data_IF_641591840716
#
_entry.id   IF_641591840716
#
_cell.length_a   1.000
_cell.length_b   1.000
_cell.length_c   1.000
_cell.angle_alpha   90.00
_cell.angle_beta   90.00
_cell.angle_gamma   90.00
#
_symmetry.space_group_name_H-M   'P 1'
#
loop_
_entity.id
_entity.type
_entity.pdbx_description
1 polymer ?
#
# COMPACT_ATOMS: atom_id res chain seq x y z
N UNK A 1 40.46 57.59 -20.44
CA UNK A 1 39.05 57.07 -19.27
C UNK A 1 39.23 55.83 -19.98
N UNK A 2 39.76 55.03 -18.61
CA UNK A 2 39.39 53.71 -18.75
C UNK A 2 38.13 53.01 -18.53
N UNK A 3 37.48 52.85 -19.08
CA UNK A 3 36.09 51.91 -18.79
C UNK A 3 36.56 50.44 -17.62
N UNK A 4 36.06 50.16 -16.69
CA UNK A 4 35.86 48.84 -16.06
C UNK A 4 34.97 47.69 -17.38
N UNK A 5 35.70 46.34 -17.00
CA UNK A 5 34.36 45.29 -17.78
C UNK A 5 33.49 44.77 -16.62
N UNK A 6 32.54 44.60 -16.57
CA UNK A 6 31.74 44.23 -16.25
C UNK A 6 32.19 42.33 -15.60
N UNK A 7 32.29 42.30 -14.03
CA UNK A 7 32.29 40.63 -13.89
C UNK A 7 31.27 39.88 -13.53
N UNK A 8 30.27 39.28 -14.83
CA UNK A 8 29.74 38.11 -14.45
C UNK A 8 29.91 37.04 -14.37
N UNK A 9 30.21 36.86 -13.05
CA UNK A 9 30.16 35.80 -12.23
C UNK A 9 29.18 35.09 -11.92
N UNK A 10 28.07 34.43 -13.38
CA UNK A 10 27.28 33.40 -12.38
C UNK A 10 27.79 32.22 -11.66
N UNK A 11 27.08 32.39 -10.10
CA UNK A 11 27.11 31.10 -9.39
C UNK A 11 25.92 30.63 -9.70
N UNK A 12 26.39 29.27 -10.03
CA UNK A 12 25.41 28.35 -10.55
C UNK A 12 25.25 27.96 -9.25
N UNK A 13 23.69 27.98 -9.05
CA UNK A 13 23.36 27.41 -7.82
C UNK A 13 23.64 25.51 -7.97
N UNK A 14 23.91 25.11 -7.01
CA UNK A 14 23.74 23.66 -6.85
C UNK A 14 22.61 23.10 -7.27
N UNK A 15 22.42 22.51 -8.40
CA UNK A 15 21.09 21.70 -8.12
C UNK A 15 20.54 20.74 -6.67
N UNK A 16 20.31 20.96 -6.07
CA UNK A 16 19.68 20.14 -4.91
C UNK A 16 19.40 18.92 -5.51
N UNK A 17 19.86 17.63 -5.59
CA UNK A 17 19.80 16.91 -6.20
C UNK A 17 18.91 15.95 -4.77
N UNK A 18 17.69 16.13 -5.85
CA UNK A 18 16.35 15.35 -4.46
C UNK A 18 16.86 13.96 -4.70
N UNK A 19 16.47 13.16 -3.37
CA UNK A 19 16.91 11.72 -3.79
C UNK A 19 15.34 11.29 -4.29
N UNK A 20 15.61 10.43 -5.57
CA UNK A 20 14.82 9.48 -6.12
C UNK A 20 13.65 8.90 -5.14
N UNK A 21 12.72 9.00 -5.60
CA UNK A 21 11.70 8.39 -4.30
C UNK A 21 11.36 6.69 -4.23
N UNK A 22 11.69 6.57 -5.44
CA UNK A 22 11.38 4.51 -5.10
C UNK A 22 12.65 4.68 -4.58
N UNK A 23 14.07 4.61 -5.05
CA UNK A 23 15.33 4.34 -3.93
C UNK A 23 14.95 4.91 -2.51
N UNK A 24 14.41 5.41 -2.53
CA UNK A 24 13.49 6.03 -1.03
C UNK A 24 13.15 5.14 -0.36
N UNK A 25 11.67 4.39 -0.47
CA UNK A 25 11.20 2.99 -0.82
C UNK A 25 11.99 2.13 -0.51
N UNK A 26 12.75 1.80 -1.76
CA UNK A 26 13.50 1.10 -1.51
C UNK A 26 14.69 0.45 -0.25
N UNK A 27 15.36 1.24 0.09
CA UNK A 27 16.06 1.21 1.11
C UNK A 27 14.73 1.24 2.50
N UNK A 28 14.30 2.05 2.70
CA UNK A 28 13.22 1.63 3.64
C UNK A 28 12.73 0.66 4.29
N UNK A 29 11.89 0.29 3.02
CA UNK A 29 11.34 -0.82 2.99
C UNK A 29 11.96 -2.17 2.72
N UNK A 30 13.15 -2.49 2.60
CA UNK A 30 14.18 -3.35 2.72
C UNK A 30 13.63 -4.53 2.85
N UNK A 31 13.80 -4.48 4.28
CA UNK A 31 13.36 -5.47 5.36
C UNK A 31 12.23 -5.79 5.73
N UNK A 32 11.09 -5.17 4.87
CA UNK A 32 9.89 -5.43 4.86
C UNK A 32 9.72 -6.86 4.02
N UNK A 33 8.83 -7.71 4.88
CA UNK A 33 7.90 -8.89 3.97
C UNK A 33 6.76 -7.99 3.44
N UNK A 34 5.88 -7.91 4.45
CA UNK A 34 4.52 -6.86 3.92
C UNK A 34 4.98 -5.66 3.80
N UNK A 35 4.54 -4.65 3.17
CA UNK A 35 5.07 -3.30 3.13
C UNK A 35 3.60 -2.37 3.36
N UNK A 36 3.50 -2.57 5.04
CA UNK A 36 2.33 -1.82 5.37
C UNK A 36 2.01 -2.52 7.19
N UNK A 37 1.62 -2.11 8.01
CA UNK A 37 1.64 -1.82 9.40
C UNK A 37 1.02 -3.63 9.70
N UNK A 38 1.06 -4.35 9.00
CA UNK A 38 0.38 -5.65 9.07
C UNK A 38 0.88 -6.76 9.28
N UNK A 39 0.89 -8.03 10.72
CA UNK A 39 1.67 -8.75 10.86
C UNK A 39 1.41 -10.08 9.69
N UNK A 40 2.30 -10.98 9.90
CA UNK A 40 2.53 -12.09 9.00
C UNK A 40 1.71 -13.03 9.17
N UNK A 41 1.14 -13.40 10.71
CA UNK A 41 0.10 -14.07 11.05
C UNK A 41 -1.73 -13.34 10.92
N UNK A 42 -1.26 -12.10 10.64
CA UNK A 42 -3.03 -11.61 10.45
C UNK A 42 -3.09 -11.63 8.88
N UNK A 43 -1.98 -11.71 7.91
CA UNK A 43 -1.96 -11.91 6.57
C UNK A 43 -2.59 -13.81 6.57
N UNK A 44 -2.24 -14.20 6.98
CA UNK A 44 -1.87 -15.91 7.00
C UNK A 44 -4.01 -16.14 7.62
N UNK A 45 -4.21 -15.57 8.12
CA UNK A 45 -5.65 -15.67 8.65
C UNK A 45 -6.49 -14.87 7.96
N UNK A 46 -5.97 -13.75 7.17
CA UNK A 46 -6.85 -13.60 6.10
C UNK A 46 -6.74 -14.38 4.88
N UNK A 47 -5.74 -14.61 4.58
CA UNK A 47 -5.83 -15.73 3.95
C UNK A 47 -6.59 -17.02 3.75
N UNK A 48 -6.45 -17.92 4.88
CA UNK A 48 -7.50 -18.87 5.42
C UNK A 48 -9.09 -18.46 5.31
N UNK A 49 -9.12 -16.78 5.67
CA UNK A 49 -10.54 -17.04 5.28
C UNK A 49 -11.02 -16.76 4.15
N UNK A 50 -10.63 -16.40 3.03
CA UNK A 50 -10.73 -16.22 2.08
C UNK A 50 -11.50 -17.75 1.26
N UNK A 51 -10.70 -18.84 1.43
CA UNK A 51 -11.84 -20.08 0.79
C UNK A 51 -11.87 -19.77 -0.51
N UNK A 52 -11.09 -19.59 -1.21
CA UNK A 52 -10.72 -19.33 -2.89
C UNK A 52 -11.22 -20.89 -3.73
N UNK A 53 -12.05 -20.80 -4.79
CA UNK A 53 -12.20 -21.94 -5.52
C UNK A 53 -10.79 -21.95 -6.57
N UNK A 54 -10.72 -22.91 -7.10
CA UNK A 54 -9.55 -23.33 -7.77
C UNK A 54 -9.36 -22.27 -9.27
N UNK A 55 -8.72 -22.02 -9.82
CA UNK A 55 -8.52 -21.50 -10.52
C UNK A 55 -9.21 -19.47 -10.76
N UNK A 56 -9.44 -19.24 -9.22
CA UNK A 56 -9.80 -17.66 -8.85
C UNK A 56 -8.94 -16.69 -9.34
N UNK A 57 -9.31 -16.02 -10.38
CA UNK A 57 -9.19 -14.61 -11.00
C UNK A 57 -8.90 -13.48 -9.68
N UNK A 58 -7.55 -12.75 -9.69
CA UNK A 58 -7.32 -12.26 -8.30
C UNK A 58 -6.62 -11.24 -9.27
N UNK A 59 -6.70 -9.91 -8.69
CA UNK A 59 -5.77 -8.54 -8.93
C UNK A 59 -5.50 -8.09 -7.45
N UNK A 60 -4.27 -7.76 -7.71
CA UNK A 60 -3.84 -6.87 -6.60
C UNK A 60 -3.44 -5.61 -6.96
N UNK A 61 -3.97 -4.28 -6.62
CA UNK A 61 -3.44 -2.67 -7.09
C UNK A 61 -2.58 -2.07 -6.17
N UNK A 62 -1.19 -2.01 -6.13
CA UNK A 62 -0.18 -1.61 -5.57
C UNK A 62 0.20 -2.62 -4.64
N UNK A 63 0.85 -3.80 -5.18
CA UNK A 63 1.21 -4.93 -4.49
C UNK A 63 2.04 -4.94 -3.95
N UNK A 64 3.33 -3.74 -3.95
CA UNK A 64 4.21 -3.66 -3.23
C UNK A 64 4.73 -4.75 -3.86
N UNK A 65 5.89 -5.78 -2.54
CA UNK A 65 7.10 -7.53 -2.94
C UNK A 65 5.95 -8.33 -3.31
N UNK A 66 4.85 -8.17 -3.64
CA UNK A 66 3.82 -9.52 -4.44
C UNK A 66 3.20 -10.28 -3.08
N UNK A 67 4.01 -10.09 -1.77
CA UNK A 67 3.74 -10.89 -0.56
C UNK A 67 2.29 -11.85 -0.72
N UNK A 68 1.50 -10.71 -0.82
CA UNK A 68 -0.01 -11.21 -1.04
C UNK A 68 -0.19 -12.79 -1.56
N UNK A 69 -0.10 -12.42 -3.24
CA UNK A 69 -0.20 -13.17 -3.94
C UNK A 69 0.38 -14.10 -3.78
N UNK A 70 1.66 -14.65 -3.72
CA UNK A 70 2.70 -15.20 -3.68
C UNK A 70 1.98 -16.08 -2.26
N UNK A 71 1.65 -15.94 -1.35
CA UNK A 71 0.97 -16.61 -0.56
C UNK A 71 -0.20 -17.17 -0.69
N UNK A 72 -1.40 -16.66 -1.52
CA UNK A 72 -2.35 -16.71 -2.09
C UNK A 72 -2.19 -18.13 -3.39
N UNK A 73 -1.18 -17.48 -3.85
CA UNK A 73 -0.71 -18.76 -5.07
C UNK A 73 -0.15 -20.31 -4.49
N UNK A 74 0.69 -19.91 -3.20
CA UNK A 74 1.09 -21.46 -2.09
C UNK A 74 -0.19 -21.88 -1.81
N UNK A 75 -1.28 -21.42 -1.03
CA UNK A 75 -2.81 -21.83 -0.58
C UNK A 75 -3.30 -22.23 -1.29
N UNK A 76 -3.48 -21.56 -2.45
CA UNK A 76 -4.54 -22.02 -4.08
C UNK A 76 -3.90 -21.75 -5.06
N UNK A 77 -4.85 -22.73 -6.09
CA UNK A 77 -4.37 -22.62 -7.43
C UNK A 77 -5.13 -21.59 -7.85
N UNK A 78 -4.49 -20.22 -7.81
CA UNK A 78 -5.35 -19.16 -8.62
C UNK A 78 -4.66 -18.96 -9.90
N UNK A 79 -5.26 -17.74 -10.59
CA UNK A 79 -4.81 -16.89 -11.54
C UNK A 79 -4.47 -15.31 -11.13
N UNK A 80 -3.58 -14.66 -10.95
CA UNK A 80 -3.06 -13.35 -10.04
C UNK A 80 -2.69 -12.62 -11.22
N UNK A 81 -2.98 -11.47 -11.08
CA UNK A 81 -2.21 -9.97 -11.45
C UNK A 81 -1.66 -8.83 -10.17
N UNK A 82 -0.84 -9.02 -9.53
CA UNK A 82 -0.22 -8.20 -9.31
C UNK A 82 0.81 -7.19 -10.12
N UNK A 83 0.09 -5.63 -9.35
CA UNK A 83 0.41 -4.22 -10.46
C UNK A 83 1.12 -3.36 -8.88
N UNK A 84 1.99 -2.73 -9.64
CA UNK A 84 2.75 -1.57 -8.62
C UNK A 84 3.90 -0.59 -9.66
N UNK A 85 3.60 0.64 -9.13
CA UNK A 85 4.35 1.60 -10.07
C UNK A 85 5.97 1.56 -9.57
N UNK A 86 6.69 0.52 -8.55
CA UNK A 86 7.86 0.68 -7.77
C UNK A 86 8.57 -0.22 -9.31
N UNK A 87 9.65 -0.09 -9.97
CA UNK A 87 10.08 -1.26 -10.35
C UNK A 87 11.18 -2.62 -9.30
N UNK A 88 11.64 -1.75 -8.44
CA UNK A 88 12.11 -2.65 -7.29
C UNK A 88 11.31 -3.49 -6.61
N UNK A 89 9.97 -2.95 -6.30
CA UNK A 89 8.15 -3.43 -6.08
C UNK A 89 8.68 -4.98 -6.64
N UNK A 90 8.39 -4.37 -7.73
CA UNK A 90 8.03 -5.95 -8.99
C UNK A 90 9.11 -6.46 -8.99
N UNK A 91 10.52 -5.92 -9.19
CA UNK A 91 11.83 -7.14 -9.25
C UNK A 91 11.53 -7.78 -8.37
N UNK A 92 11.32 -7.24 -7.12
CA UNK A 92 11.25 -8.40 -6.03
C UNK A 92 10.37 -8.91 -5.90
N UNK A 93 8.92 -8.85 -6.43
CA UNK A 93 7.96 -9.86 -6.45
C UNK A 93 8.52 -10.33 -6.95
N UNK A 94 8.92 -10.58 -8.47
CA UNK A 94 9.33 -11.41 -9.05
C UNK A 94 10.47 -12.51 -8.99
N UNK A 95 11.33 -11.95 -8.07
CA UNK A 95 12.13 -12.91 -7.41
C UNK A 95 11.65 -14.05 -6.96
N UNK A 96 10.90 -13.38 -5.63
CA UNK A 96 10.19 -13.82 -4.59
C UNK A 96 9.04 -15.35 -5.17
N UNK A 97 8.18 -14.80 -5.78
CA UNK A 97 7.54 -15.94 -6.73
C UNK A 97 7.97 -16.88 -7.49
N UNK A 98 9.42 -16.28 -8.41
CA UNK A 98 10.09 -17.75 -8.72
C UNK A 98 10.89 -18.96 -7.53
N UNK A 99 10.87 -18.30 -6.73
CA UNK A 99 11.86 -18.96 -5.54
C UNK A 99 10.23 -19.64 -4.70
N UNK A 100 9.40 -18.96 -4.18
CA UNK A 100 8.30 -19.79 -3.39
C UNK A 100 7.11 -20.78 -4.19
N UNK A 101 7.11 -20.19 -5.34
CA UNK A 101 5.92 -20.67 -6.11
C UNK A 101 5.81 -20.72 -7.77
N UNK A 102 6.84 -21.40 -8.22
CA UNK A 102 7.33 -20.92 -9.64
C UNK A 102 6.63 -21.89 -10.78
N UNK A 103 5.43 -21.94 -10.60
CA UNK A 103 4.63 -22.62 -10.97
C UNK A 103 3.31 -22.39 -11.11
N UNK A 104 3.51 -21.51 -10.44
CA UNK A 104 1.58 -20.08 -9.96
C UNK A 104 1.51 -19.55 -11.54
N UNK A 105 0.61 -19.40 -11.60
CA UNK A 105 -0.31 -18.59 -12.67
C UNK A 105 -0.18 -16.99 -12.20
N UNK A 106 0.98 -16.80 -11.44
CA UNK A 106 0.66 -15.45 -11.17
C UNK A 106 1.72 -14.09 -12.29
N UNK A 107 1.35 -13.02 -12.16
CA UNK A 107 2.62 -11.88 -13.06
C UNK A 107 2.02 -10.75 -12.31
N UNK A 108 3.48 -9.62 -12.25
CA UNK A 108 3.51 -8.88 -11.61
C UNK A 108 4.35 -7.99 -12.81
N UNK A 109 3.42 -7.22 -12.95
CA UNK A 109 3.30 -5.73 -14.11
C UNK A 109 3.81 -4.35 -13.29
N UNK A 110 5.03 -3.74 -13.32
CA UNK A 110 5.09 -2.73 -13.47
C UNK A 110 4.12 -1.45 -14.02
N UNK A 111 3.11 -1.36 -13.92
CA UNK A 111 2.35 0.26 -14.01
C UNK A 111 1.58 0.89 -13.06
N UNK A 112 1.32 2.10 -13.38
CA UNK A 112 0.18 2.64 -12.43
C UNK A 112 -1.34 1.97 -11.91
N UNK A 113 -1.30 1.57 -10.69
CA UNK A 113 -2.44 1.02 -10.87
C UNK A 113 -4.10 1.54 -11.04
N UNK A 114 -3.77 3.01 -11.13
CA UNK A 114 -5.44 3.78 -11.91
C UNK A 114 -5.22 3.15 -13.22
N UNK A 115 -4.35 3.20 -14.39
CA UNK A 115 -4.38 2.82 -14.97
C UNK A 115 -5.13 1.33 -15.74
N UNK A 116 -5.02 0.39 -14.64
CA UNK A 116 -5.06 -1.10 -14.77
C UNK A 116 -7.06 -1.24 -15.08
N UNK A 117 -7.19 -2.04 -16.16
CA UNK A 117 -8.59 -2.78 -16.48
C UNK A 117 -8.38 -4.25 -16.53
N UNK A 118 -9.60 -4.75 -15.80
CA UNK A 118 -9.89 -6.40 -16.17
C UNK A 118 -10.45 -6.34 -17.46
N UNK A 119 -9.59 -7.67 -18.04
CA UNK A 119 -10.40 -8.15 -19.60
C UNK A 119 -11.91 -7.74 -19.33
N UNK A 120 -12.92 -8.17 -18.84
CA UNK A 120 -13.86 -7.95 -18.37
C UNK A 120 -14.17 -7.79 -17.60
N UNK A 121 -15.44 -6.19 -17.31
CA UNK A 121 -16.23 -6.07 -15.76
C UNK A 121 -16.62 -6.68 -15.18
N UNK A 122 -16.78 -6.72 -14.27
CA UNK A 122 -17.04 -7.72 -12.51
C UNK A 122 -16.65 -9.11 -12.82
N UNK A 123 -15.80 -9.91 -13.72
CA UNK A 123 -15.24 -11.03 -13.72
C UNK A 123 -13.98 -11.80 -12.91
N UNK A 124 -13.38 -10.90 -11.83
CA UNK A 124 -12.54 -11.30 -11.04
C UNK A 124 -13.16 -11.87 -9.08
N UNK A 125 -12.42 -12.74 -8.96
CA UNK A 125 -13.26 -13.19 -7.88
C UNK A 125 -12.56 -12.12 -6.79
N UNK A 126 -11.06 -11.73 -6.86
CA UNK A 126 -10.91 -10.97 -5.87
C UNK A 126 -10.43 -9.59 -6.58
N UNK A 127 -10.53 -8.60 -5.76
CA UNK A 127 -9.60 -7.66 -5.73
C UNK A 127 -9.36 -6.58 -5.03
N UNK A 128 -7.83 -6.47 -4.96
CA UNK A 128 -7.27 -5.85 -3.53
C UNK A 128 -6.09 -4.56 -3.94
N UNK A 129 -6.42 -3.67 -2.77
CA UNK A 129 -5.98 -2.75 -2.99
C UNK A 129 -5.48 -2.48 -1.38
N UNK A 130 -3.67 -2.57 -0.74
CA UNK A 130 -3.93 -2.50 0.79
C UNK A 130 -2.60 -1.92 1.24
N UNK A 131 -2.67 -0.80 1.31
CA UNK A 131 -2.19 0.57 1.91
C UNK A 131 -1.64 1.51 0.74
N UNK A 132 -2.69 1.59 -0.33
CA UNK A 132 -2.10 2.60 -1.45
C UNK A 132 -3.81 3.09 -1.82
N UNK A 133 -4.81 3.44 -1.47
CA UNK A 133 -5.82 3.97 -1.49
C UNK A 133 -6.04 5.33 -2.49
N UNK A 134 -4.62 6.36 -2.50
CA UNK A 134 -4.46 6.77 -2.93
C UNK A 134 -4.52 7.04 -4.55
N UNK A 135 -4.18 5.50 -4.72
CA UNK A 135 -4.13 5.76 -6.21
C UNK A 135 -5.73 5.63 -6.75
N UNK A 136 -6.53 5.64 -6.22
CA UNK A 136 -8.24 5.97 -6.50
C UNK A 136 -8.38 7.43 -6.09
N UNK A 137 -7.80 7.83 -5.15
CA UNK A 137 -8.02 8.83 -4.62
C UNK A 137 -8.57 9.21 -3.29
N UNK A 138 -7.85 8.17 -2.56
CA UNK A 138 -8.56 7.67 -1.59
C UNK A 138 -9.62 6.41 -1.28
N UNK A 139 -9.90 5.94 0.19
CA UNK A 139 -10.54 4.63 0.48
C UNK A 139 -11.83 4.54 -0.36
N UNK A 140 -13.17 5.57 -0.32
CA UNK A 140 -14.33 5.62 -1.56
C UNK A 140 -14.10 5.20 -2.62
N UNK A 141 -12.92 5.90 -3.47
CA UNK A 141 -12.97 5.77 -4.59
C UNK A 141 -11.90 4.53 -4.76
N UNK A 142 -11.38 3.36 -3.67
CA UNK A 142 -10.59 2.46 -3.97
C UNK A 142 -11.75 1.49 -4.13
N UNK A 143 -13.11 1.50 -2.70
CA UNK A 143 -13.84 0.63 -2.93
C UNK A 143 -14.39 0.72 -4.39
N UNK A 144 -14.57 1.68 -5.16
CA UNK A 144 -15.81 2.20 -6.28
C UNK A 144 -14.96 1.26 -7.52
N UNK A 145 -13.79 1.29 -7.75
CA UNK A 145 -12.84 0.87 -8.71
C UNK A 145 -13.05 -0.90 -8.24
N UNK A 146 -12.32 -1.33 -6.96
CA UNK A 146 -12.54 -2.35 -6.85
C UNK A 146 -13.55 -3.30 -7.10
N UNK A 147 -14.78 -2.83 -6.76
CA UNK A 147 -16.29 -3.38 -6.64
C UNK A 147 -16.17 -3.20 -8.43
N UNK A 148 -15.86 -2.32 -9.18
CA UNK A 148 -16.12 -2.31 -10.77
C UNK A 148 -15.46 -3.55 -11.33
N UNK A 149 -14.11 -4.58 -10.10
CA UNK A 149 -13.71 -5.57 -11.12
C UNK A 149 -14.05 -6.46 -10.56
N UNK A 150 -15.06 -6.78 -9.42
CA UNK A 150 -15.29 -8.31 -8.80
C UNK A 150 -16.71 -8.65 -9.51
N UNK A 151 -17.10 -9.56 -9.49
CA UNK A 151 -18.18 -10.86 -10.04
C UNK A 151 -19.22 -10.32 -8.58
N UNK A 152 -20.39 -9.69 -8.69
CA UNK A 152 -21.15 -10.71 -7.59
C UNK A 152 -20.60 -11.89 -6.15
N UNK A 153 -20.65 -11.39 -5.54
CA UNK A 153 -20.34 -12.60 -4.71
C UNK A 153 -18.87 -12.19 -4.36
N UNK A 154 -18.11 -11.67 -5.48
CA UNK A 154 -16.65 -11.46 -4.96
C UNK A 154 -15.83 -10.62 -3.77
N UNK A 155 -14.55 -10.81 -3.43
CA UNK A 155 -14.14 -10.42 -2.49
C UNK A 155 -13.30 -8.75 -3.22
N UNK A 156 -13.79 -7.79 -2.21
CA UNK A 156 -13.32 -6.65 -2.60
C UNK A 156 -12.12 -6.18 -0.90
N UNK A 157 -10.79 -6.06 -0.93
CA UNK A 157 -10.15 -5.96 -0.10
C UNK A 157 -9.23 -5.07 0.55
N UNK A 158 -9.34 -3.84 1.00
CA UNK A 158 -8.81 -2.37 1.36
C UNK A 158 -8.14 -2.07 2.40
N UNK A 159 -6.82 -2.25 2.47
CA UNK A 159 -6.04 -1.77 3.42
C UNK A 159 -5.68 0.11 3.84
N UNK A 160 -5.99 0.36 4.74
CA UNK A 160 -6.78 1.84 4.75
C UNK A 160 -5.95 2.08 6.49
N UNK A 161 -5.49 3.35 6.22
CA UNK A 161 -5.54 4.38 7.85
C UNK A 161 -6.34 4.58 8.04
N UNK A 162 -6.83 4.95 9.41
CA UNK A 162 -7.88 5.56 10.20
C UNK A 162 -7.74 6.20 11.27
N UNK A 163 -8.40 7.49 11.73
CA UNK A 163 -8.35 8.18 12.74
C UNK A 163 -9.03 7.12 14.30
N UNK A 164 -7.86 6.60 15.21
CA UNK A 164 -8.24 6.31 15.87
C UNK A 164 -8.76 7.51 17.30
N UNK A 165 -8.41 8.73 17.13
CA UNK A 165 -8.77 9.64 17.44
C UNK A 165 -8.62 10.74 16.93
N UNK A 166 -9.53 12.12 17.43
CA UNK A 166 -9.00 13.60 16.49
C UNK A 166 -7.37 13.96 16.54
N UNK A 167 -7.07 14.04 15.85
CA UNK A 167 -5.97 14.68 15.43
C UNK A 167 -5.86 15.80 15.99
N UNK A 168 -4.57 16.31 16.23
CA UNK A 168 -4.52 17.40 16.84
C UNK A 168 -3.27 18.16 15.72
N UNK A 169 -4.03 19.69 15.54
CA UNK A 169 -2.85 20.49 14.50
C UNK A 169 -1.73 20.63 14.73
N UNK A 170 -0.69 20.32 15.62
CA UNK A 170 0.13 20.09 15.44
C UNK A 170 1.04 19.04 14.73
N UNK A 171 -0.02 17.51 15.03
CA UNK A 171 0.17 16.10 14.11
C UNK A 171 -0.28 16.83 12.77
N UNK A 172 -1.22 17.61 12.26
CA UNK A 172 -1.60 17.53 11.20
C UNK A 172 -0.89 18.47 10.33
N UNK A 173 0.22 19.15 10.80
CA UNK A 173 1.18 20.28 10.52
C UNK A 173 2.25 19.35 10.06
N UNK A 174 2.89 18.61 11.06
CA UNK A 174 4.06 17.51 11.51
C UNK A 174 4.02 16.53 9.88
N UNK A 175 2.93 15.93 9.91
CA UNK A 175 2.78 14.60 8.84
C UNK A 175 2.23 15.33 7.62
N UNK A 176 1.81 16.65 7.22
CA UNK A 176 1.33 17.31 5.98
C UNK A 176 -0.07 16.24 5.84
N UNK A 177 -0.42 15.51 6.54
CA UNK A 177 -1.92 14.66 5.98
C UNK A 177 -3.17 15.81 6.40
N UNK A 178 -4.00 16.07 6.23
CA UNK A 178 -5.44 16.73 5.90
C UNK A 178 -5.90 15.97 7.37
N UNK A 179 -7.01 16.94 7.88
CA UNK A 179 -8.08 16.11 8.59
C UNK A 179 -8.38 15.15 8.16
N UNK A 180 -9.69 15.78 6.58
CA UNK A 180 -10.18 14.61 5.70
C UNK A 180 -9.01 13.53 5.19
N UNK A 181 -8.32 13.53 5.53
CA UNK A 181 -7.64 12.44 4.79
C UNK A 181 -7.60 11.53 5.24
N UNK A 182 -7.96 10.86 6.48
CA UNK A 182 -8.68 9.57 6.99
C UNK A 182 -10.11 9.93 7.46
N UNK A 183 -10.91 8.73 7.27
CA UNK A 183 -11.98 8.51 7.95
C UNK A 183 -11.97 8.04 9.46
N UNK A 184 -13.12 7.46 9.85
CA UNK A 184 -12.82 6.57 11.26
C UNK A 184 -13.11 5.67 10.55
N UNK A 185 -12.44 4.18 11.87
CA UNK A 185 -12.64 2.82 11.47
C UNK A 185 -14.23 2.78 10.97
N UNK A 186 -15.27 3.21 11.61
CA UNK A 186 -16.96 3.04 11.30
C UNK A 186 -16.98 3.61 9.97
N UNK A 187 -16.47 4.76 10.00
CA UNK A 187 -16.85 5.29 8.30
C UNK A 187 -16.29 4.77 7.66
N UNK A 188 -15.11 4.34 7.43
CA UNK A 188 -14.18 3.10 6.37
C UNK A 188 -15.40 2.02 5.90
N UNK A 189 -15.87 1.30 7.42
CA UNK A 189 -17.07 0.46 6.87
C UNK A 189 -17.91 0.94 6.49
N UNK A 190 -18.68 1.79 7.09
CA UNK A 190 -20.04 2.65 6.61
C UNK A 190 -19.88 2.80 4.60
N UNK A 191 -18.74 3.34 4.38
CA UNK A 191 -18.28 3.77 2.85
C UNK A 191 -18.30 2.22 1.92
N UNK A 192 -17.96 1.12 2.73
CA UNK A 192 -18.14 -0.14 1.53
C UNK A 192 -19.67 -0.32 1.83
N UNK A 193 -20.32 -0.46 2.41
CA UNK A 193 -21.85 -0.74 2.59
C UNK A 193 -22.84 0.03 2.42
N UNK A 194 -22.39 1.92 2.15
CA UNK A 194 -23.07 2.19 1.00
C UNK A 194 -22.87 1.48 -0.52
N UNK A 195 -21.78 1.29 -0.88
CA UNK A 195 -21.65 0.57 -2.08
C UNK A 195 -22.05 -0.76 -2.37
N UNK A 196 -22.93 -1.09 -1.59
CA UNK A 196 -23.52 -2.33 -1.46
C UNK A 196 -22.37 -3.32 -1.20
N UNK A 197 -21.48 -3.11 -0.99
CA UNK A 197 -20.32 -4.55 -0.15
C UNK A 197 -20.91 -5.17 1.39
N UNK A 198 -20.29 -5.94 1.78
CA UNK A 198 -21.02 -6.44 2.89
C UNK A 198 -19.60 -7.15 4.02
N UNK A 199 -19.58 -5.54 5.10
CA UNK A 199 -18.11 -6.09 5.64
C UNK A 199 -18.26 -7.70 6.26
N UNK A 200 -17.42 -8.73 5.79
CA UNK A 200 -16.82 -9.56 6.05
C UNK A 200 -16.30 -9.96 7.96
N UNK A 201 -14.91 -9.16 7.99
CA UNK A 201 -14.28 -9.33 8.54
C UNK A 201 -13.45 -7.77 8.60
N UNK A 202 -12.63 -7.13 9.69
CA UNK A 202 -11.44 -6.46 10.11
C UNK A 202 -10.14 -7.08 10.39
N UNK A 203 -9.17 -6.64 10.05
CA UNK A 203 -8.01 -7.19 10.55
C UNK A 203 -7.32 -5.88 10.74
N UNK A 204 -7.55 -5.54 11.97
CA UNK A 204 -6.58 -4.15 12.35
C UNK A 204 -5.57 -4.27 13.33
N UNK A 205 -4.49 -3.12 13.20
CA UNK A 205 -3.34 -3.44 13.68
C UNK A 205 -3.25 -3.05 14.96
N UNK A 206 -2.39 -3.49 15.64
CA UNK A 206 -1.77 -3.64 17.22
C UNK A 206 -0.71 -2.43 16.73
N UNK A 207 -0.53 -1.59 17.83
CA UNK A 207 0.62 -0.99 18.13
C UNK A 207 2.00 -1.71 18.30
N UNK A 208 2.29 -2.45 18.30
CA UNK A 208 3.20 -3.52 17.92
C UNK A 208 3.35 -4.18 16.69
N UNK A 209 2.27 -4.00 15.68
CA UNK A 209 2.34 -4.29 14.46
C UNK A 209 3.03 -2.69 13.81
N UNK A 210 2.64 -1.58 13.92
CA UNK A 210 2.83 -0.51 13.95
C UNK A 210 4.46 -0.35 14.44
N UNK A 211 4.69 -0.59 15.61
CA UNK A 211 6.12 0.15 16.15
C UNK A 211 7.03 -1.38 15.55
N UNK A 212 6.48 -2.49 14.83
CA UNK A 212 7.63 -3.10 13.86
C UNK A 212 8.09 -2.71 12.43
N UNK A 213 6.75 -2.30 11.61
CA UNK A 213 6.65 -1.37 10.70
C UNK A 213 7.63 -0.13 10.59
N UNK A 214 7.28 0.69 11.44
CA UNK A 214 7.88 1.75 11.75
C UNK A 214 9.93 1.47 12.09
N UNK A 215 10.02 0.80 12.82
CA UNK A 215 10.80 0.26 13.51
C UNK A 215 11.65 -0.21 12.31
N UNK A 216 11.65 -1.48 11.72
CA UNK A 216 12.32 -1.40 10.40
C UNK A 216 12.50 -0.99 9.27
N UNK A 217 12.20 0.43 9.07
CA UNK A 217 12.42 1.40 8.22
C UNK A 217 13.72 1.94 8.81
N UNK A 218 13.56 2.34 10.10
CA UNK A 218 14.50 3.12 11.44
C UNK A 218 15.96 2.11 10.66
N UNK A 219 15.82 0.65 10.94
CA UNK A 219 16.51 0.23 10.95
C UNK A 219 17.28 -0.49 9.30
N UNK A 220 16.60 -0.57 8.38
CA UNK A 220 17.05 -0.51 7.51
C UNK A 220 17.64 0.95 6.79
N UNK A 221 17.29 2.00 7.27
CA UNK A 221 18.08 3.22 6.95
C UNK A 221 19.46 3.42 8.15
N UNK A 222 19.83 2.72 8.99
CA UNK A 222 20.34 3.14 9.78
C UNK A 222 21.27 1.98 8.49
N UNK A 223 21.15 0.82 8.97
CA UNK A 223 22.19 -0.17 8.33
C UNK A 223 22.63 0.08 6.67
N UNK A 224 22.03 0.53 5.27
CA UNK A 224 22.19 1.26 4.32
C UNK A 224 23.22 2.16 4.49
N UNK A 225 22.93 3.22 5.77
CA UNK A 225 23.48 4.26 5.90
C UNK A 225 25.25 4.19 6.18
N UNK A 226 25.10 2.75 6.91
CA UNK A 226 26.79 2.31 7.31
C UNK A 226 27.30 1.66 6.51
N UNK A 227 26.19 0.86 5.39
CA UNK A 227 27.26 -0.13 4.74
C UNK A 227 27.44 1.06 3.29
N UNK A 228 26.96 2.03 3.05
CA UNK A 228 26.77 2.92 1.62
C UNK A 228 27.21 4.82 2.14
N UNK A 229 28.13 4.74 3.09
CA UNK A 229 28.70 6.16 3.54
C UNK A 229 29.21 6.91 2.82
N UNK A 230 29.46 6.53 1.53
CA UNK A 230 29.89 7.50 0.27
C UNK A 230 28.89 8.00 -0.31
N UNK A 231 27.59 7.48 0.04
CA UNK A 231 26.19 7.71 -1.34
C UNK A 231 25.99 8.71 -0.94
N UNK A 232 25.74 9.29 -1.69
CA UNK A 232 24.93 11.15 -1.41
C UNK A 232 23.90 11.36 -1.15
N UNK A 233 22.91 10.23 -1.24
CA UNK A 233 21.42 10.71 -0.94
C UNK A 233 21.50 9.75 0.63
N UNK A 234 22.35 9.40 1.50
CA UNK A 234 22.54 9.07 2.96
C UNK A 234 21.90 10.08 3.60
N UNK A 235 22.98 11.47 3.69
CA UNK A 235 22.21 12.94 4.34
C UNK A 235 20.57 13.00 4.21
N UNK A 236 20.62 13.10 3.14
CA UNK A 236 18.56 13.47 3.11
C UNK A 236 18.10 12.08 3.25
N UNK A 237 18.34 11.07 3.49
CA UNK A 237 17.51 9.68 3.78
C UNK A 237 17.37 9.67 4.82
N UNK A 238 18.38 9.82 5.84
CA UNK A 238 18.44 9.99 7.33
C UNK A 238 17.65 11.20 7.77
N UNK A 239 17.79 12.07 7.20
CA UNK A 239 16.79 13.57 7.55
C UNK A 239 15.36 13.06 7.58
N UNK A 240 14.57 13.05 6.32
CA UNK A 240 13.63 12.24 5.88
C UNK A 240 13.41 10.98 6.95
N UNK A 241 13.92 10.22 7.55
CA UNK A 241 13.55 9.08 8.17
C UNK A 241 13.52 9.72 9.64
N UNK A 242 14.58 10.36 10.14
CA UNK A 242 14.42 11.18 11.47
C UNK A 242 13.47 12.15 11.60
N UNK A 243 12.83 12.38 10.89
CA UNK A 243 11.67 13.74 10.68
C UNK A 243 10.53 12.61 10.94
N UNK A 244 9.91 11.74 10.22
CA UNK A 244 9.26 10.58 10.26
C UNK A 244 8.93 9.71 11.34
N UNK A 245 10.52 9.28 12.18
CA UNK A 245 10.21 9.02 13.40
C UNK A 245 9.97 9.55 14.25
N UNK A 246 9.93 10.70 14.31
CA UNK A 246 8.98 11.64 15.81
C UNK A 246 8.17 12.38 14.99
N UNK A 247 7.60 12.17 13.98
CA UNK A 247 6.43 12.42 13.74
C UNK A 247 5.49 11.00 14.84
N UNK A 248 5.97 10.11 14.18
CA UNK A 248 4.68 8.77 14.23
C UNK A 248 5.45 8.79 15.79
N UNK A 249 6.18 8.77 16.69
CA UNK A 249 6.77 8.60 17.84
C UNK A 249 5.77 9.71 18.81
N UNK A 250 5.60 10.69 18.30
CA UNK A 250 5.15 11.28 19.27
C UNK A 250 3.55 11.84 19.48
N UNK A 251 3.37 11.75 17.81
CA UNK A 251 1.68 11.70 17.51
C UNK A 251 0.97 10.04 16.97
N UNK A 252 1.45 9.73 15.87
CA UNK A 252 1.21 8.97 14.88
C UNK A 252 0.76 7.46 15.79
N UNK A 253 1.78 7.06 16.53
CA UNK A 253 1.46 5.66 17.11
C UNK A 253 0.28 5.76 18.02
N UNK A 254 -0.49 6.81 18.41
CA UNK A 254 -1.31 7.23 19.57
C UNK A 254 -2.81 7.50 18.51
N UNK A 255 -2.05 8.30 17.61
CA UNK A 255 -3.37 9.00 16.65
C UNK A 255 -4.05 8.00 15.62
N UNK A 256 -3.22 7.41 15.11
CA UNK A 256 -2.71 6.67 13.78
C UNK A 256 -3.13 5.22 13.46
N UNK A 257 -4.56 4.82 13.52
CA UNK A 257 -4.88 3.49 13.04
C UNK A 257 -4.99 3.05 11.72
N UNK A 258 -4.92 1.68 11.63
CA UNK A 258 -4.55 1.11 10.45
C UNK A 258 -5.45 -0.52 10.34
N UNK A 259 -6.53 -0.33 8.92
CA UNK A 259 -6.82 -2.09 9.05
C UNK A 259 -6.99 -2.61 7.30
N UNK A 260 -6.89 -3.46 7.54
CA UNK A 260 -7.55 -4.46 6.05
C UNK A 260 -9.09 -4.89 6.54
N UNK A 261 -9.87 -4.26 5.54
CA UNK A 261 -11.33 -4.50 5.35
C UNK A 261 -11.35 -5.46 4.50
N UNK A 262 -12.10 -6.46 4.83
CA UNK A 262 -12.52 -7.23 3.98
C UNK A 262 -14.12 -7.53 3.62
N UNK A 263 -14.57 -6.71 2.19
CA UNK A 263 -15.36 -7.01 1.95
C UNK A 263 -16.17 -8.11 0.93
N UNK A 264 -17.13 -8.67 0.94
CA UNK A 264 -18.12 -8.93 -0.32
C UNK A 264 -18.85 -8.40 -0.79
N UNK A 265 -18.68 -8.75 -1.95
CA UNK A 265 -19.62 -7.70 -3.11
C UNK A 265 -21.42 -8.42 -2.83
N UNK A 266 -22.50 -7.42 -3.02
CA UNK A 266 -23.43 -8.44 -2.43
C UNK A 266 -23.95 -8.96 -3.48
N UNK A 267 -24.39 -10.06 -3.87
CA UNK A 267 -25.20 -10.50 -4.52
C UNK A 267 -26.70 -10.04 -5.12
N UNK A 268 -27.27 -9.52 -6.36
CA UNK A 268 -28.35 -9.02 -6.12
C UNK A 268 -29.40 -10.35 -6.19
N UNK A 269 -30.11 -10.38 -5.29
CA UNK A 269 -31.08 -11.45 -5.43
C UNK A 269 -31.74 -11.37 -6.47
N UNK A 270 -31.91 -12.16 -7.47
CA UNK A 270 -32.66 -11.90 -8.53
C UNK A 270 -33.89 -12.27 -7.86
N UNK A 271 -34.99 -11.43 -8.23
CA UNK A 271 -36.41 -11.44 -7.90
C UNK A 271 -36.42 -12.74 -8.39
N UNK A 272 -36.66 -13.84 -7.52
CA UNK A 272 -37.27 -15.01 -8.23
C UNK A 272 -38.66 -15.05 -8.69
N UNK A 273 -39.22 -14.91 -9.93
CA UNK A 273 -40.46 -15.26 -10.47
C UNK A 273 -41.31 -15.67 -9.96
N UNK A 274 -42.30 -16.00 -8.82
CA UNK A 274 -43.40 -16.40 -8.23
C UNK A 274 -44.06 -15.91 -8.79
N UNK A 275 -44.28 -17.66 -9.66
CA UNK A 275 -45.33 -18.16 -10.49
C UNK A 275 -46.59 -18.66 -9.89
#
# INVERSE_FOLDING_TARGET
MCRPAPLSASVRQPKVLVMDIWKFYDITHREHVVCNPTSEDKLARLIGLLRLPAKARLVDIACGKGEFLIRLAEAYNIRGIGIDISPFCIGDAQRRLQMRAPGAEVVFSQMNGFDFTPEAPRSLTLASCIGASWVFGGHAGTLDALSGMVAPGGWVIVGEPYWLREPSEEYLAASGVGRDGFGTHAANVEAGELRGLELVHTFVSSKDDWDQYEGLRWYATAEYARSHPDDPDVPELRERVAKAKMVYLRWGRDTLGWAMYVFRHRQCKSASSAA
#
